data_IF_093916875113
#
_entry.id   IF_093916875113
#
_cell.length_a   1.000
_cell.length_b   1.000
_cell.length_c   1.000
_cell.angle_alpha   90.00
_cell.angle_beta   90.00
_cell.angle_gamma   90.00
#
_symmetry.space_group_name_H-M   'P 1'
#
loop_
_entity.id
_entity.type
_entity.pdbx_description
1 polymer ?
#
# COMPACT_ATOMS: atom_id res chain seq x y z
N UNK A 1 -15.15 18.71 18.47
CA UNK A 1 -14.48 18.33 17.38
C UNK A 1 -14.63 16.79 17.78
N UNK A 2 -13.83 15.88 16.30
CA UNK A 2 -14.32 14.29 16.87
C UNK A 2 -12.43 14.13 16.56
N UNK A 3 -11.61 14.92 16.82
CA UNK A 3 -9.93 14.70 16.63
C UNK A 3 -9.60 13.67 15.81
N UNK A 4 -10.37 14.06 13.90
CA UNK A 4 -9.74 13.51 13.14
C UNK A 4 -9.11 14.27 12.23
N UNK A 5 -8.13 14.97 12.41
CA UNK A 5 -6.85 15.97 11.82
C UNK A 5 -5.47 15.34 12.26
N UNK A 6 -4.49 15.48 11.19
CA UNK A 6 -4.95 15.59 10.08
C UNK A 6 -5.78 14.85 9.32
N UNK A 7 -6.59 15.37 8.54
CA UNK A 7 -6.98 14.47 7.38
C UNK A 7 -6.11 14.21 5.85
N UNK A 8 -6.03 12.73 5.65
CA UNK A 8 -5.15 12.80 4.22
C UNK A 8 -5.85 12.20 3.37
N UNK A 9 -5.75 12.64 1.90
CA UNK A 9 -6.22 12.10 1.07
C UNK A 9 -4.94 11.21 0.00
N UNK A 10 -5.38 9.58 -0.49
CA UNK A 10 -4.36 9.63 -1.18
C UNK A 10 -5.15 8.98 -2.86
N UNK A 11 -4.42 9.31 -3.63
CA UNK A 11 -4.51 9.29 -5.18
C UNK A 11 -4.06 8.37 -5.70
N UNK A 12 -4.41 7.65 -6.15
CA UNK A 12 -4.11 6.58 -7.13
C UNK A 12 -3.51 6.89 -8.39
N UNK A 13 -2.37 6.53 -9.11
CA UNK A 13 -1.74 7.90 -10.45
C UNK A 13 -1.25 6.81 -11.56
N UNK A 14 -0.90 6.66 -12.63
CA UNK A 14 -0.16 5.96 -13.18
C UNK A 14 0.93 5.84 -12.42
N UNK A 15 1.44 5.12 -12.99
CA UNK A 15 2.83 4.23 -12.48
C UNK A 15 4.23 5.22 -12.95
N UNK A 16 4.12 5.27 -13.77
CA UNK A 16 5.17 6.12 -14.67
C UNK A 16 5.32 7.97 -13.64
N UNK A 17 4.19 8.37 -13.11
CA UNK A 17 4.42 9.64 -12.31
C UNK A 17 4.84 9.26 -10.87
N UNK A 18 6.38 9.79 -10.77
CA UNK A 18 7.31 9.51 -9.96
C UNK A 18 7.27 10.98 -9.15
N UNK A 19 6.75 12.29 -9.60
CA UNK A 19 6.78 13.44 -8.88
C UNK A 19 5.70 14.20 -9.27
N UNK A 20 5.21 15.25 -8.13
CA UNK A 20 4.26 15.91 -8.32
C UNK A 20 3.81 17.06 -9.38
N UNK A 21 5.43 17.47 -9.90
CA UNK A 21 5.66 18.40 -10.96
C UNK A 21 5.33 17.61 -12.08
N UNK A 22 4.86 16.52 -12.39
CA UNK A 22 4.77 15.46 -13.54
C UNK A 22 3.28 15.80 -13.61
N UNK A 23 2.33 16.04 -12.31
CA UNK A 23 0.59 16.06 -13.11
C UNK A 23 0.76 17.03 -13.33
N UNK A 24 -0.09 17.11 -14.47
CA UNK A 24 -0.60 18.01 -15.48
C UNK A 24 -1.83 18.64 -14.56
N UNK A 25 -1.73 20.07 -14.02
CA UNK A 25 -2.86 20.82 -12.97
C UNK A 25 -4.66 20.65 -13.98
N UNK A 26 -4.79 20.03 -15.24
CA UNK A 26 -5.98 19.76 -15.90
C UNK A 26 -6.40 18.55 -16.06
N UNK A 27 -5.30 17.39 -15.43
CA UNK A 27 -5.62 16.29 -15.36
C UNK A 27 -6.48 15.78 -13.90
N UNK A 28 -6.88 14.64 -13.52
CA UNK A 28 -7.64 14.40 -12.32
C UNK A 28 -6.90 14.59 -11.26
N UNK A 29 -5.88 13.82 -11.41
CA UNK A 29 -4.95 13.93 -10.05
C UNK A 29 -4.71 15.65 -9.67
N UNK A 30 -4.47 16.35 -10.82
CA UNK A 30 -3.92 17.79 -10.68
C UNK A 30 -5.45 18.21 -9.88
N UNK A 31 -6.51 17.70 -10.49
CA UNK A 31 -7.49 18.28 -9.28
C UNK A 31 -8.16 17.88 -8.35
N UNK A 32 -7.63 17.24 -8.16
CA UNK A 32 -7.62 16.56 -6.39
C UNK A 32 -6.49 16.87 -5.74
N UNK A 33 -5.48 17.34 -6.41
CA UNK A 33 -4.30 18.45 -5.51
C UNK A 33 -4.88 19.72 -5.11
N UNK A 34 -5.49 20.51 -6.62
CA UNK A 34 -5.54 21.70 -6.09
C UNK A 34 -6.72 21.57 -5.00
N UNK A 35 -8.15 20.44 -5.10
CA UNK A 35 -8.74 19.98 -4.05
C UNK A 35 -8.29 20.46 -2.57
N UNK A 36 -7.22 18.81 -2.53
CA UNK A 36 -6.46 18.93 -1.25
C UNK A 36 -5.88 19.95 -0.74
N UNK A 37 -5.31 21.17 -1.38
CA UNK A 37 -4.89 22.29 -1.28
C UNK A 37 -5.20 23.67 -0.61
N UNK A 38 -6.71 23.50 -1.71
CA UNK A 38 -8.04 24.55 -1.08
C UNK A 38 -8.77 24.41 -0.06
N UNK A 39 -8.25 23.12 0.39
CA UNK A 39 -8.88 22.49 1.99
C UNK A 39 -7.99 22.12 3.42
N UNK A 40 -6.22 22.57 2.68
CA UNK A 40 -5.39 22.02 3.85
C UNK A 40 -4.96 20.83 3.91
N UNK A 41 -5.51 20.30 3.26
CA UNK A 41 -5.61 18.76 3.66
C UNK A 41 -4.52 18.20 2.70
N UNK A 42 -3.73 16.94 3.37
CA UNK A 42 -2.88 16.54 3.28
C UNK A 42 -2.61 15.24 1.93
N UNK A 43 -1.83 15.53 0.73
CA UNK A 43 -2.42 14.73 0.03
C UNK A 43 -1.11 14.05 -0.66
N UNK A 44 -1.44 12.62 -0.70
CA UNK A 44 -0.50 11.41 -0.95
C UNK A 44 -0.79 11.35 -2.59
N UNK A 45 0.14 11.14 -3.46
CA UNK A 45 -0.10 9.89 -4.68
C UNK A 45 0.58 8.30 -4.77
N UNK A 46 -0.17 7.60 -4.83
CA UNK A 46 0.28 6.13 -4.47
C UNK A 46 0.60 6.00 -6.29
N UNK A 47 1.80 5.46 -7.05
CA UNK A 47 1.47 4.83 -8.20
C UNK A 47 0.94 3.66 -8.11
N UNK A 48 0.09 3.51 -9.08
CA UNK A 48 -0.39 2.18 -9.36
C UNK A 48 0.19 0.78 -9.15
N UNK A 49 -0.24 0.22 -8.71
CA UNK A 49 0.39 -1.04 -8.24
C UNK A 49 0.05 -2.27 -9.24
N UNK A 50 1.05 -3.09 -9.44
CA UNK A 50 0.54 -4.69 -10.21
C UNK A 50 1.26 -5.69 -9.10
N UNK A 51 0.22 -6.13 -8.24
CA UNK A 51 0.78 -7.32 -7.36
C UNK A 51 1.40 -9.10 -8.77
N UNK A 52 1.24 -9.03 -9.86
CA UNK A 52 1.26 -10.29 -10.76
C UNK A 52 2.66 -9.71 -11.47
N UNK A 53 2.98 -8.07 -11.76
CA UNK A 53 4.25 -7.98 -12.09
C UNK A 53 5.10 -7.54 -11.18
N UNK A 54 4.90 -7.40 -9.93
CA UNK A 54 5.29 -6.44 -8.93
C UNK A 54 6.38 -5.33 -9.25
N UNK A 55 4.92 -4.65 -9.69
CA UNK A 55 5.04 -2.93 -9.85
C UNK A 55 4.46 -2.68 -8.73
N UNK A 56 5.72 -1.48 -8.30
CA UNK A 56 5.00 -0.40 -7.08
C UNK A 56 6.30 0.31 -7.14
N UNK A 57 6.05 1.44 -6.66
CA UNK A 57 6.71 2.49 -6.42
C UNK A 57 6.61 3.72 -5.11
N UNK A 58 7.31 4.29 -4.69
CA UNK A 58 7.11 5.21 -3.87
C UNK A 58 6.19 6.27 -3.31
N UNK A 59 5.61 6.60 -2.44
CA UNK A 59 4.41 7.33 -2.08
C UNK A 59 4.75 8.90 -2.47
N UNK A 60 4.33 9.53 -3.40
CA UNK A 60 4.77 10.94 -3.77
C UNK A 60 3.98 11.92 -2.11
N UNK A 61 4.78 12.36 -1.60
CA UNK A 61 3.61 13.68 -0.66
C UNK A 61 3.37 12.42 0.96
N UNK A 62 4.15 11.46 0.89
CA UNK A 62 3.94 11.03 2.06
C UNK A 62 5.15 9.32 2.44
N UNK A 63 4.68 8.61 2.90
CA UNK A 63 5.52 7.19 3.33
C UNK A 63 4.77 5.93 2.94
N UNK A 64 5.40 4.84 2.21
CA UNK A 64 4.88 4.03 1.57
C UNK A 64 5.58 3.67 0.22
N UNK A 65 5.40 2.05 0.03
CA UNK A 65 6.74 1.72 -0.98
C UNK A 65 7.50 1.31 -0.76
N UNK A 66 8.44 1.94 0.08
CA UNK A 66 10.12 1.84 0.91
C UNK A 66 10.02 0.48 1.50
N UNK A 67 10.60 -0.40 0.85
CA UNK A 67 10.87 -1.94 1.88
C UNK A 67 11.62 -1.75 2.69
N UNK A 68 12.97 -1.27 2.41
CA UNK A 68 14.13 -1.28 3.57
C UNK A 68 13.17 -1.19 5.17
N UNK A 69 12.12 -0.40 4.96
CA UNK A 69 12.04 0.13 6.50
C UNK A 69 10.36 -0.52 7.00
N UNK A 70 9.78 -1.30 5.48
CA UNK A 70 8.52 -1.57 5.72
C UNK A 70 8.36 -2.48 6.73
N UNK A 71 7.36 -2.50 8.09
CA UNK A 71 7.47 -3.31 9.04
C UNK A 71 5.87 -3.97 8.84
N UNK A 72 5.26 -3.83 7.59
CA UNK A 72 3.81 -4.34 7.71
C UNK A 72 3.69 -5.74 6.95
N UNK A 73 2.49 -6.24 7.73
CA UNK A 73 2.63 -7.53 7.99
C UNK A 73 0.55 -7.50 7.25
N UNK A 74 -0.10 -8.18 6.63
CA UNK A 74 -1.55 -8.02 6.10
C UNK A 74 -2.08 -9.17 7.12
N UNK A 75 -3.50 -9.30 7.45
CA UNK A 75 -4.19 -10.09 7.82
C UNK A 75 -5.49 -9.96 6.83
N UNK A 76 -5.90 -11.51 6.12
CA UNK A 76 -6.91 -11.07 5.19
C UNK A 76 -7.91 -11.75 5.80
N UNK A 77 -9.42 -11.20 4.80
CA UNK A 77 -10.31 -12.12 5.73
C UNK A 77 -10.80 -13.50 5.96
N UNK A 78 -9.79 -14.58 5.41
CA UNK A 78 -9.70 -15.72 5.50
C UNK A 78 -8.63 -16.49 6.46
N UNK A 79 -8.30 -15.23 7.23
CA UNK A 79 -7.67 -15.72 8.58
C UNK A 79 -5.83 -16.09 8.52
N UNK A 80 -5.65 -15.47 7.12
CA UNK A 80 -4.46 -15.26 6.64
C UNK A 80 -3.55 -14.56 7.23
N UNK A 81 -2.27 -14.63 7.72
CA UNK A 81 -1.12 -13.61 7.93
C UNK A 81 -0.05 -13.41 6.43
N UNK A 82 0.24 -12.44 5.66
CA UNK A 82 0.74 -12.39 5.09
C UNK A 82 2.24 -11.82 5.16
N UNK A 83 3.16 -12.24 4.73
CA UNK A 83 4.26 -11.34 4.88
C UNK A 83 4.90 -10.24 4.34
N UNK A 84 4.40 -9.75 3.02
CA UNK A 84 4.33 -8.76 2.33
C UNK A 84 2.68 -8.56 1.35
N UNK A 85 2.36 -7.71 0.93
CA UNK A 85 1.62 -7.54 -0.41
C UNK A 85 1.76 -8.37 -1.52
N UNK A 86 3.39 -8.30 -1.87
CA UNK A 86 3.62 -9.01 -2.79
C UNK A 86 4.36 -10.59 -2.81
N UNK A 87 3.55 -11.23 -1.97
CA UNK A 87 4.01 -12.69 -1.79
C UNK A 87 2.87 -13.42 -1.44
N UNK A 88 3.26 -14.68 -1.86
CA UNK A 88 2.35 -15.64 -2.27
C UNK A 88 2.33 -16.56 -0.79
N UNK A 89 2.94 -16.25 -0.01
CA UNK A 89 3.20 -17.06 1.45
C UNK A 89 2.46 -16.45 2.29
N UNK A 90 1.55 -17.35 2.57
CA UNK A 90 0.31 -16.66 3.96
C UNK A 90 0.04 -17.81 4.89
N UNK A 91 -0.06 -17.44 6.30
CA UNK A 91 -0.01 -18.57 7.65
C UNK A 91 -1.50 -18.39 8.23
N UNK A 92 -2.22 -19.56 8.17
CA UNK A 92 -3.34 -19.92 8.80
C UNK A 92 -3.19 -19.15 9.96
N UNK A 93 -4.21 -18.44 10.79
CA UNK A 93 -4.01 -18.18 12.22
C UNK A 93 -4.90 -19.06 13.03
N UNK A 94 -6.07 -19.57 12.31
CA UNK A 94 -7.21 -20.70 12.90
C UNK A 94 -6.30 -22.35 12.87
N UNK A 95 -5.29 -22.17 11.85
CA UNK A 95 -4.43 -23.57 11.86
C UNK A 95 -3.16 -23.46 13.16
N UNK A 96 -2.47 -22.53 12.97
CA UNK A 96 -1.21 -22.20 13.90
C UNK A 96 -1.46 -21.87 15.24
N UNK A 97 -2.44 -20.97 14.87
CA UNK A 97 -2.65 -19.86 16.32
C UNK A 97 -1.71 -18.70 15.95
N UNK A 98 -2.39 -17.26 16.62
CA UNK A 98 -1.79 -16.01 16.41
C UNK A 98 -0.62 -15.96 16.27
N UNK A 99 0.16 -16.22 17.52
CA UNK A 99 1.23 -15.99 17.47
C UNK A 99 2.16 -16.86 16.64
N UNK A 100 2.49 -18.28 16.37
CA UNK A 100 3.11 -18.85 15.35
C UNK A 100 2.65 -18.12 13.81
N UNK A 101 1.96 -17.69 13.76
CA UNK A 101 1.36 -17.00 12.49
C UNK A 101 2.20 -16.10 12.13
N UNK A 102 2.28 -15.11 12.94
CA UNK A 102 2.64 -13.78 13.13
C UNK A 102 4.56 -14.05 12.92
N UNK A 103 5.13 -15.14 13.89
CA UNK A 103 6.55 -15.39 13.82
C UNK A 103 6.52 -15.63 12.53
N UNK A 104 6.19 -16.97 11.64
CA UNK A 104 6.47 -17.31 10.55
C UNK A 104 6.13 -16.06 9.42
N UNK A 105 5.03 -15.04 9.22
CA UNK A 105 5.32 -14.26 8.72
C UNK A 105 6.38 -13.41 9.10
N UNK A 106 6.74 -12.93 10.11
CA UNK A 106 8.02 -12.06 10.04
C UNK A 106 9.17 -12.98 9.68
N UNK A 107 9.99 -13.97 10.24
CA UNK A 107 10.92 -14.82 9.95
C UNK A 107 10.47 -14.95 7.90
N UNK A 108 10.13 -14.94 7.37
CA UNK A 108 9.67 -15.01 6.19
C UNK A 108 9.22 -13.76 5.25
N UNK A 109 9.56 -12.63 5.97
CA UNK A 109 9.39 -11.17 5.29
C UNK A 109 10.74 -11.10 4.03
N UNK A 110 10.05 -11.18 3.07
CA UNK A 110 11.28 -10.37 2.20
C UNK A 110 11.71 -9.07 2.18
N UNK A 111 13.07 -9.01 2.08
CA UNK A 111 13.68 -7.91 1.94
C UNK A 111 12.90 -6.65 0.75
N UNK A 112 12.17 -7.11 0.35
CA UNK A 112 11.80 -6.18 -0.96
C UNK A 112 9.75 -7.31 -1.74
N UNK A 113 9.26 -6.48 -1.94
CA UNK A 113 8.16 -6.81 -2.67
C UNK A 113 8.74 -7.34 -4.02
N UNK A 114 8.52 -8.71 -4.36
CA UNK A 114 8.65 -9.05 -5.93
C UNK A 114 7.29 -9.12 -6.84
N UNK A 115 7.01 -10.54 -6.93
CA UNK A 115 5.45 -10.83 -7.44
C UNK A 115 4.67 -11.45 -6.74
N UNK A 116 3.26 -11.29 -6.74
CA UNK A 116 2.30 -12.27 -6.08
C UNK A 116 1.10 -12.75 -7.26
N UNK A 117 1.30 -14.26 -7.04
CA UNK A 117 0.48 -14.49 -8.76
C UNK A 117 -0.88 -15.42 -7.88
N UNK A 118 -1.06 -15.38 -6.38
CA UNK A 118 -2.02 -15.76 -5.60
C UNK A 118 -3.00 -14.98 -4.75
N UNK A 119 -2.65 -13.44 -5.46
CA UNK A 119 -3.45 -12.42 -4.25
C UNK A 119 -3.77 -11.04 -5.51
N UNK A 120 -5.01 -10.76 -5.04
CA UNK A 120 -5.41 -9.57 -6.21
C UNK A 120 -5.83 -8.53 -4.84
N UNK A 121 -6.00 -7.57 -5.28
CA UNK A 121 -6.33 -6.43 -4.35
C UNK A 121 -7.79 -6.21 -3.84
N UNK A 122 -8.60 -6.98 -4.84
CA UNK A 122 -9.81 -7.16 -4.07
C UNK A 122 -10.12 -8.26 -2.72
N UNK A 123 -8.94 -9.08 -3.12
CA UNK A 123 -8.90 -10.00 -1.67
C UNK A 123 -8.44 -9.45 -0.26
N UNK A 124 -7.30 -8.36 -1.00
CA UNK A 124 -6.19 -8.04 0.33
C UNK A 124 -6.64 -6.73 1.25
N UNK A 125 -7.51 -5.98 0.60
CA UNK A 125 -8.20 -4.70 0.91
C UNK A 125 -7.40 -3.48 0.35
N UNK A 126 -7.35 -3.51 -1.08
CA UNK A 126 -7.14 -2.35 -2.06
C UNK A 126 -8.46 -1.94 -2.37
#
# INVERSE_FOLDING_TARGET
>A
EAGLTPVKINCVVDKNILRVDELSPNSSAGKVKAFADSKGLQIRFIPQMDLHKGTFGEVIGGSGGHCASCNRLRLTPDGMIKPCLFSDLAYSVRELGTKQALLMAVENKPSRGSSSQKSDFYNIGG
#
